data_IF_348964879329
#
_entry.id   IF_348964879329
#
_cell.length_a   1.000
_cell.length_b   1.000
_cell.length_c   1.000
_cell.angle_alpha   90.00
_cell.angle_beta   90.00
_cell.angle_gamma   90.00
#
_symmetry.space_group_name_H-M   'P 1'
#
loop_
_entity.id
_entity.type
_entity.pdbx_description
1 polymer ?
#
# COMPACT_ATOMS: atom_id res chain seq x y z
N UNK A 1 7.15 10.39 0.20
CA UNK A 1 5.76 10.49 -0.42
C UNK A 1 4.95 9.73 0.11
N UNK A 2 3.28 10.29 0.50
CA UNK A 2 1.51 9.92 1.03
C UNK A 2 1.17 9.07 -0.01
N UNK A 3 0.77 7.85 0.71
CA UNK A 3 -0.24 6.92 -0.21
C UNK A 3 -1.58 7.62 0.50
N UNK A 4 -2.76 7.78 0.06
CA UNK A 4 -4.14 7.61 0.66
C UNK A 4 -4.74 6.61 -0.06
N UNK A 5 -5.24 5.79 0.44
CA UNK A 5 -6.26 4.89 -0.07
C UNK A 5 -7.99 5.35 0.33
N UNK A 6 -8.72 5.36 -0.92
CA UNK A 6 -9.64 6.17 -1.90
C UNK A 6 -10.60 5.16 -2.11
N UNK A 7 -11.93 5.26 -1.63
CA UNK A 7 -12.79 4.87 -2.59
C UNK A 7 -13.36 5.60 -3.76
N UNK A 8 -13.75 4.42 -4.96
CA UNK A 8 -14.26 5.30 -6.11
C UNK A 8 -15.95 5.86 -6.22
N UNK A 9 -15.89 6.42 -4.82
CA UNK A 9 -17.47 7.50 -4.75
C UNK A 9 -16.88 9.21 -5.48
N UNK A 10 -17.89 9.66 -5.93
CA UNK A 10 -18.45 10.77 -6.03
C UNK A 10 -17.55 12.12 -4.99
N UNK A 11 -17.27 11.96 -3.62
CA UNK A 11 -17.14 13.00 -2.58
C UNK A 11 -15.54 12.35 -2.59
N UNK A 12 -15.15 11.64 -2.72
CA UNK A 12 -13.28 11.12 -2.73
C UNK A 12 -12.81 12.08 -4.17
N UNK A 13 -13.59 11.62 -5.30
CA UNK A 13 -13.43 12.27 -6.60
C UNK A 13 -13.10 13.89 -6.36
N UNK A 14 -14.20 14.12 -6.04
CA UNK A 14 -14.49 15.70 -5.98
C UNK A 14 -13.63 16.47 -4.73
N UNK A 15 -13.14 15.82 -3.85
CA UNK A 15 -11.72 15.80 -2.70
C UNK A 15 -10.41 16.05 -3.61
N UNK A 16 -10.28 14.80 -4.46
CA UNK A 16 -8.93 14.33 -5.11
C UNK A 16 -8.98 15.83 -6.44
N UNK A 17 -10.09 16.23 -6.88
CA UNK A 17 -10.11 17.74 -7.51
C UNK A 17 -10.22 18.76 -7.23
N UNK A 18 -10.36 19.01 -5.58
CA UNK A 18 -10.05 20.37 -5.60
C UNK A 18 -8.99 20.22 -4.87
N UNK A 19 -8.42 19.03 -4.11
CA UNK A 19 -6.48 19.51 -4.18
C UNK A 19 -6.14 19.80 -5.01
N UNK A 20 -6.07 19.28 -6.73
CA UNK A 20 -5.18 19.88 -7.59
C UNK A 20 -5.73 21.20 -7.67
N UNK A 21 -7.00 21.92 -7.81
CA UNK A 21 -7.71 22.85 -8.17
C UNK A 21 -7.19 24.23 -7.07
N UNK A 22 -6.92 23.87 -6.16
CA UNK A 22 -6.27 24.85 -4.80
C UNK A 22 -4.93 25.28 -5.53
N UNK A 23 -4.04 24.14 -6.08
CA UNK A 23 -2.83 24.53 -5.96
C UNK A 23 -2.03 23.92 -5.16
N UNK A 24 -2.43 22.91 -4.42
CA UNK A 24 -1.76 22.02 -3.72
C UNK A 24 -0.36 21.31 -4.14
N UNK A 25 0.60 21.40 -3.42
CA UNK A 25 1.62 20.51 -3.81
C UNK A 25 1.26 19.21 -3.78
N UNK A 26 1.03 18.43 -4.95
CA UNK A 26 0.80 17.05 -5.01
C UNK A 26 1.97 15.98 -5.61
N UNK A 27 3.21 16.36 -5.55
CA UNK A 27 4.13 15.88 -6.37
C UNK A 27 4.86 14.45 -4.94
N UNK A 28 4.27 14.81 -3.83
CA UNK A 28 4.69 13.61 -2.97
C UNK A 28 2.87 12.91 -2.33
N UNK A 29 2.27 12.87 -3.16
CA UNK A 29 1.15 12.69 -3.15
C UNK A 29 0.47 11.72 -4.17
N UNK A 30 0.19 10.37 -3.73
CA UNK A 30 -0.40 9.01 -4.20
C UNK A 30 -1.90 8.77 -4.06
N UNK A 31 -2.89 8.76 -4.48
CA UNK A 31 -3.89 8.10 -4.36
C UNK A 31 -4.17 6.61 -4.53
N UNK A 32 -4.64 5.74 -3.76
CA UNK A 32 -4.60 4.59 -3.87
C UNK A 32 -6.09 4.15 -4.16
N UNK A 33 -6.75 4.26 -5.07
CA UNK A 33 -8.13 4.00 -5.52
C UNK A 33 -8.56 2.82 -5.11
N UNK A 34 -9.51 2.22 -4.43
CA UNK A 34 -10.05 0.62 -4.44
C UNK A 34 -11.50 0.68 -5.99
N UNK A 35 -10.75 0.30 -6.51
CA UNK A 35 -12.07 0.53 -7.77
C UNK A 35 -13.10 -0.81 -7.56
N UNK A 36 -14.33 -0.47 -8.06
CA UNK A 36 -15.31 -1.61 -8.27
C UNK A 36 -15.46 -2.22 -9.87
N UNK A 37 -15.53 -1.25 -11.02
CA UNK A 37 -15.68 -1.92 -12.20
C UNK A 37 -14.34 -1.18 -13.41
N UNK A 38 -13.70 -2.79 -13.93
CA UNK A 38 -12.86 -2.51 -14.68
C UNK A 38 -13.57 -2.19 -15.89
N UNK A 39 -13.71 -0.71 -16.25
CA UNK A 39 -13.75 -0.22 -17.43
C UNK A 39 -13.65 0.99 -17.58
N UNK A 40 -13.97 1.65 -18.94
CA UNK A 40 -13.25 2.95 -19.78
C UNK A 40 -13.88 3.69 -18.90
N UNK A 41 -14.98 4.11 -18.18
CA UNK A 41 -15.62 5.37 -17.56
C UNK A 41 -14.95 5.51 -16.65
N UNK A 42 -14.82 4.46 -15.77
CA UNK A 42 -14.53 4.12 -14.61
C UNK A 42 -12.66 4.60 -14.44
N UNK A 43 -12.24 4.59 -15.43
CA UNK A 43 -10.95 4.63 -15.66
C UNK A 43 -10.42 7.05 -15.96
N UNK A 44 -11.44 6.97 -17.08
CA UNK A 44 -12.13 8.88 -17.45
C UNK A 44 -12.40 9.09 -15.78
N UNK A 45 -13.47 8.86 -15.23
CA UNK A 45 -13.72 9.59 -14.33
C UNK A 45 -12.35 9.54 -13.30
N UNK A 46 -11.39 8.73 -13.05
CA UNK A 46 -10.67 9.36 -12.27
C UNK A 46 -9.26 10.09 -12.63
N UNK A 47 -9.21 9.78 -13.88
CA UNK A 47 -8.38 10.70 -14.45
C UNK A 47 -8.54 12.25 -14.53
N UNK A 48 -9.89 12.49 -14.72
CA UNK A 48 -11.17 13.70 -14.24
C UNK A 48 -10.86 14.45 -13.31
N UNK A 49 -10.50 13.53 -12.16
CA UNK A 49 -10.44 13.78 -10.45
C UNK A 49 -9.12 14.42 -10.60
N UNK A 50 -8.23 13.28 -10.95
CA UNK A 50 -6.58 13.37 -11.02
C UNK A 50 -5.84 13.09 -11.89
N UNK A 51 -5.23 14.04 -12.36
CA UNK A 51 -3.90 13.29 -13.75
C UNK A 51 -2.79 12.91 -13.16
N UNK A 52 -2.64 12.91 -12.59
CA UNK A 52 -1.42 12.53 -12.03
C UNK A 52 -1.20 10.90 -12.30
N UNK A 53 -0.29 10.08 -11.31
CA UNK A 53 0.03 8.99 -10.97
C UNK A 53 -1.10 8.51 -10.15
N UNK A 54 -1.51 7.27 -10.08
CA UNK A 54 -2.81 6.84 -9.66
C UNK A 54 -1.86 5.22 -9.10
N UNK A 55 -2.49 4.54 -8.12
CA UNK A 55 -2.14 3.05 -8.13
C UNK A 55 -4.07 2.27 -7.89
N UNK A 56 -4.12 1.65 -8.55
CA UNK A 56 -5.93 0.94 -9.16
C UNK A 56 -5.53 0.11 -7.68
N UNK A 57 -6.48 0.28 -6.58
CA UNK A 57 -6.35 -0.87 -5.75
C UNK A 57 -7.29 -1.93 -6.20
N UNK A 58 -7.33 -3.09 -6.85
CA UNK A 58 -8.10 -4.36 -6.91
C UNK A 58 -8.66 -5.24 -6.56
N UNK A 59 -8.05 -5.16 -4.77
CA UNK A 59 -8.83 -5.94 -3.78
C UNK A 59 -10.43 -6.66 -3.94
N UNK A 60 -11.17 -5.65 -4.64
CA UNK A 60 -12.47 -5.77 -4.88
C UNK A 60 -13.12 -6.30 -6.29
N UNK A 61 -12.19 -6.83 -7.29
CA UNK A 61 -12.36 -7.49 -8.21
C UNK A 61 -12.24 -8.77 -7.95
N UNK A 62 -12.71 -9.40 -9.17
CA UNK A 62 -12.56 -11.08 -9.46
C UNK A 62 -11.35 -10.80 -10.64
N UNK A 63 -11.03 -12.19 -11.07
CA UNK A 63 -9.69 -12.38 -11.43
C UNK A 63 -10.41 -11.97 -13.35
N UNK A 64 -11.55 -12.20 -13.69
CA UNK A 64 -11.68 -11.57 -15.11
C UNK A 64 -11.89 -10.21 -15.01
N UNK A 65 -12.87 -9.14 -14.00
CA UNK A 65 -12.43 -8.44 -14.39
C UNK A 65 -10.87 -7.69 -14.00
N UNK A 66 -9.90 -8.30 -13.50
CA UNK A 66 -8.62 -7.29 -13.11
C UNK A 66 -8.15 -7.56 -14.83
N UNK A 67 -8.51 -9.01 -15.60
CA UNK A 67 -7.91 -9.69 -16.37
C UNK A 67 -8.41 -8.12 -17.61
N UNK A 68 -9.84 -7.57 -17.19
CA UNK A 68 -10.07 -7.01 -18.66
C UNK A 68 -9.22 -5.68 -18.19
N UNK A 69 -9.28 -5.31 -17.22
CA UNK A 69 -9.11 -3.68 -16.60
C UNK A 69 -7.28 -3.76 -17.19
N UNK A 70 -6.66 -5.13 -16.95
CA UNK A 70 -5.00 -4.99 -17.88
C UNK A 70 -4.91 -4.58 -18.90
N UNK A 71 -5.74 -5.23 -19.79
CA UNK A 71 -6.13 -5.35 -21.35
C UNK A 71 -6.45 -3.83 -21.39
N UNK A 72 -7.45 -2.87 -20.83
CA UNK A 72 -7.61 -1.62 -20.79
C UNK A 72 -6.09 -0.71 -20.67
N UNK A 73 -5.74 -1.25 -19.76
CA UNK A 73 -4.54 -0.31 -19.66
C UNK A 73 -3.15 -0.46 -20.37
N UNK A 74 -3.24 -1.95 -20.91
CA UNK A 74 -2.07 -1.70 -22.44
C UNK A 74 -2.86 -1.16 -23.55
N UNK A 75 -4.18 -0.90 -23.80
CA UNK A 75 -4.18 0.33 -24.85
C UNK A 75 -4.14 1.45 -24.10
N UNK A 76 -4.24 1.93 -22.89
CA UNK A 76 -3.89 3.27 -22.74
C UNK A 76 -2.63 3.71 -22.80
N UNK A 77 -2.40 4.27 -23.99
CA UNK A 77 -1.39 5.36 -24.14
C UNK A 77 -0.72 6.45 -22.79
N UNK A 78 -1.82 6.17 -21.49
CA UNK A 78 -1.45 6.98 -20.82
C UNK A 78 -1.06 6.31 -19.36
N UNK A 79 0.15 6.62 -19.04
CA UNK A 79 1.38 5.83 -18.13
C UNK A 79 0.70 6.09 -16.62
N UNK A 80 -0.51 7.05 -16.31
CA UNK A 80 -0.83 7.47 -15.37
C UNK A 80 -0.99 6.28 -14.30
N UNK A 81 -1.53 5.14 -14.66
CA UNK A 81 -2.07 3.94 -13.62
C UNK A 81 -0.86 2.82 -13.48
N UNK A 82 -1.03 2.61 -12.07
CA UNK A 82 -0.37 1.21 -12.02
C UNK A 82 -1.19 0.76 -11.14
N UNK A 83 -1.69 -0.93 -11.42
CA UNK A 83 -1.80 -2.04 -10.16
C UNK A 83 -1.58 -2.64 -9.20
N UNK A 84 -2.73 -2.14 -7.97
CA UNK A 84 -2.16 -2.91 -6.85
C UNK A 84 -3.03 -4.26 -6.72
N UNK A 85 -2.13 -5.16 -6.67
CA UNK A 85 -2.90 -6.66 -6.71
C UNK A 85 -2.74 -7.04 -5.28
N UNK A 86 -3.94 -7.83 -4.72
CA UNK A 86 -3.94 -8.19 -3.22
C UNK A 86 -2.86 -9.77 -3.87
N UNK A 87 -2.09 -9.97 -2.47
CA UNK A 87 -0.84 -10.88 -2.81
C UNK A 87 -1.82 -12.46 -2.85
N UNK A 88 -2.75 -12.55 -2.89
CA UNK A 88 -3.65 -13.83 -3.33
C UNK A 88 -3.88 -13.82 -4.69
N UNK A 89 -3.61 -12.95 -5.02
CA UNK A 89 -3.42 -12.86 -6.92
C UNK A 89 -1.83 -12.81 -7.23
N UNK A 90 -1.32 -12.98 -6.86
CA UNK A 90 0.05 -12.66 -7.29
C UNK A 90 0.79 -14.14 -6.94
N UNK A 91 0.14 -15.41 -5.70
CA UNK A 91 0.46 -16.63 -5.45
C UNK A 91 -0.10 -16.83 -6.75
N UNK A 92 -1.07 -17.15 -6.74
CA UNK A 92 -2.19 -17.90 -8.15
C UNK A 92 -1.57 -17.33 -9.33
N UNK A 93 -0.98 -16.01 -9.92
CA UNK A 93 -0.34 -15.85 -11.15
C UNK A 93 1.06 -15.75 -11.35
N UNK A 94 1.68 -16.04 -11.46
CA UNK A 94 3.03 -15.52 -11.65
C UNK A 94 3.54 -15.13 -12.59
N UNK A 95 2.79 -14.92 -13.89
CA UNK A 95 3.43 -14.14 -14.89
C UNK A 95 3.00 -12.31 -14.31
N UNK A 96 2.26 -12.14 -13.34
CA UNK A 96 1.89 -10.94 -13.25
C UNK A 96 2.84 -10.27 -11.99
N UNK A 97 3.82 -10.78 -11.55
CA UNK A 97 4.83 -10.47 -10.48
C UNK A 97 5.89 -9.72 -10.71
N UNK A 98 6.22 -9.07 -12.00
CA UNK A 98 7.14 -8.21 -12.49
C UNK A 98 6.73 -6.65 -12.48
N UNK A 99 5.45 -6.28 -12.42
CA UNK A 99 5.29 -4.89 -13.26
C UNK A 99 4.27 -3.52 -12.39
N UNK A 100 3.67 -4.61 -11.32
CA UNK A 100 3.27 -3.50 -10.74
C UNK A 100 3.45 -3.60 -9.10
N UNK A 101 2.33 -3.52 -8.43
CA UNK A 101 2.66 -3.30 -6.77
C UNK A 101 1.77 -4.47 -6.51
N UNK A 102 2.25 -4.54 -4.95
CA UNK A 102 1.59 -5.94 -4.15
C UNK A 102 1.00 -5.36 -3.08
N UNK A 103 -0.27 -5.77 -2.66
CA UNK A 103 -0.64 -5.26 -1.49
C UNK A 103 -0.66 -6.97 -0.09
N UNK A 104 0.34 -6.88 0.79
CA UNK A 104 0.28 -7.70 1.43
C UNK A 104 -1.10 -7.12 2.91
N UNK A 105 -1.99 -7.93 3.56
CA UNK A 105 -2.82 -7.15 4.38
C UNK A 105 -2.03 -8.42 5.70
N UNK A 106 -2.73 -8.04 7.22
CA UNK A 106 -2.04 -8.88 8.27
C UNK A 106 -2.73 -10.09 8.57
N UNK A 107 -3.57 -10.49 7.62
CA UNK A 107 -4.26 -11.96 7.91
C UNK A 107 -3.64 -12.87 7.13
N UNK A 108 -2.99 -12.55 5.75
CA UNK A 108 -2.06 -13.12 4.96
C UNK A 108 -0.68 -13.87 5.95
N UNK A 109 0.35 -13.03 6.56
CA UNK A 109 1.16 -13.39 7.23
C UNK A 109 0.80 -14.01 8.13
N UNK A 110 1.31 -15.54 7.92
CA UNK A 110 1.81 -16.56 8.63
C UNK A 110 2.94 -17.21 8.56
N UNK A 111 3.42 -18.21 9.28
CA UNK A 111 4.54 -18.52 9.26
C UNK A 111 4.69 -19.37 7.64
N UNK A 112 3.81 -19.82 6.76
CA UNK A 112 3.97 -20.14 5.39
C UNK A 112 3.88 -19.57 4.44
N UNK A 113 3.58 -18.37 4.76
CA UNK A 113 3.98 -17.25 3.81
C UNK A 113 5.07 -16.29 3.82
N UNK A 114 5.61 -16.33 4.66
CA UNK A 114 6.53 -15.67 5.08
C UNK A 114 7.58 -16.92 4.54
N UNK A 115 7.44 -18.37 4.59
CA UNK A 115 8.84 -18.95 3.84
C UNK A 115 8.38 -19.00 2.39
N UNK A 116 7.03 -18.98 1.76
CA UNK A 116 6.80 -18.90 0.36
C UNK A 116 7.80 -17.52 0.52
N UNK A 117 7.64 -16.36 1.16
CA UNK A 117 8.09 -15.40 0.54
C UNK A 117 9.72 -15.08 0.73
N UNK A 118 10.31 -15.72 1.61
CA UNK A 118 11.90 -16.61 1.54
C UNK A 118 12.00 -16.73 -0.16
N UNK A 119 11.43 -17.48 -0.72
CA UNK A 119 11.80 -18.69 -1.59
C UNK A 119 11.02 -17.72 -3.04
N UNK A 120 10.66 -16.83 -2.32
CA UNK A 120 9.73 -16.00 -4.02
C UNK A 120 10.23 -14.46 -3.89
N UNK A 121 10.30 -13.97 -3.04
CA UNK A 121 10.68 -12.29 -2.95
C UNK A 121 11.17 -11.43 -4.14
N UNK A 122 12.74 -12.04 -4.52
CA UNK A 122 12.70 -11.69 -6.11
C UNK A 122 11.75 -11.84 -7.22
N UNK A 123 10.63 -12.44 -7.03
CA UNK A 123 10.00 -12.60 -8.07
C UNK A 123 8.39 -11.51 -7.78
N UNK A 124 8.35 -10.45 -6.63
CA UNK A 124 7.39 -9.88 -6.35
C UNK A 124 7.59 -8.80 -7.15
N UNK A 125 6.74 -7.37 -7.33
CA UNK A 125 6.81 -6.04 -7.16
C UNK A 125 7.50 -5.50 -7.13
N UNK A 126 8.25 -4.74 -7.41
CA UNK A 126 9.07 -3.84 -6.73
C UNK A 126 8.37 -3.36 -5.60
N UNK A 127 7.46 -2.86 -5.88
CA UNK A 127 6.40 -1.65 -4.75
C UNK A 127 5.89 -2.86 -3.92
N UNK A 128 6.43 -3.09 -2.64
CA UNK A 128 4.86 -2.99 -1.69
C UNK A 128 4.62 -2.90 -0.80
N UNK A 129 2.73 -2.67 -0.80
CA UNK A 129 1.99 -1.90 0.18
C UNK A 129 2.13 -2.96 1.78
N UNK A 130 2.64 -2.59 2.50
CA UNK A 130 2.22 -3.34 3.98
C UNK A 130 0.44 -3.09 4.44
N UNK A 131 -0.15 -3.63 4.49
CA UNK A 131 -1.51 -3.22 5.14
C UNK A 131 -1.88 -3.77 6.21
N UNK A 132 -1.76 -2.75 7.41
CA UNK A 132 -1.93 -3.40 8.69
C UNK A 132 -3.25 -2.70 8.74
N UNK A 133 -4.07 -2.57 7.99
CA UNK A 133 -5.74 -2.84 8.62
C UNK A 133 -6.27 -1.24 9.11
N UNK A 134 -7.16 -1.41 9.79
CA UNK A 134 -7.56 -0.55 11.19
C UNK A 134 -6.99 -0.84 12.07
N UNK A 135 -6.26 0.35 13.02
CA UNK A 135 -5.44 -0.16 14.32
C UNK A 135 -5.67 0.90 15.04
N UNK A 136 -6.68 0.67 16.56
CA UNK A 136 -6.45 1.82 17.47
C UNK A 136 -5.22 2.12 18.27
N UNK A 137 -4.20 1.04 18.14
CA UNK A 137 -3.31 1.56 19.22
C UNK A 137 -1.85 0.70 18.10
N UNK A 138 -0.47 1.34 18.12
CA UNK A 138 0.92 0.57 17.48
C UNK A 138 1.07 -0.04 19.14
N UNK A 139 1.31 -1.76 18.72
CA UNK A 139 1.77 -2.31 19.66
C UNK A 139 2.81 -3.47 18.95
N UNK A 140 3.85 -3.79 20.27
CA UNK A 140 4.68 -4.75 19.57
C UNK A 140 4.15 -6.29 18.97
N UNK A 141 3.42 -6.18 18.83
CA UNK A 141 3.18 -8.11 18.19
C UNK A 141 2.40 -7.45 17.56
N UNK A 142 1.50 -6.49 16.71
CA UNK A 142 1.17 -5.52 15.20
C UNK A 142 2.52 -5.49 14.52
N UNK A 143 3.90 -4.93 15.32
CA UNK A 143 5.10 -4.71 14.58
C UNK A 143 5.76 -5.68 14.17
N UNK A 144 5.57 -6.41 15.14
CA UNK A 144 6.69 -8.10 15.21
C UNK A 144 6.01 -8.74 13.93
N UNK A 145 4.56 -8.75 13.78
CA UNK A 145 4.20 -9.85 12.50
C UNK A 145 4.98 -9.21 11.18
N UNK A 146 5.18 -8.19 11.34
CA UNK A 146 5.36 -7.96 10.17
C UNK A 146 7.01 -7.78 10.00
N UNK A 147 7.91 -7.63 10.59
CA UNK A 147 9.41 -7.72 10.84
C UNK A 147 10.16 -8.49 10.14
N UNK A 148 9.70 -10.28 10.18
CA UNK A 148 10.46 -11.07 9.09
C UNK A 148 10.02 -11.17 7.92
N UNK A 149 9.13 -9.87 7.03
CA UNK A 149 8.72 -9.66 5.61
C UNK A 149 9.18 -8.35 5.51
N UNK A 150 9.72 -7.42 6.46
CA UNK A 150 10.43 -6.09 6.10
C UNK A 150 11.85 -6.77 6.14
N UNK A 151 12.09 -7.85 6.63
CA UNK A 151 14.00 -8.31 6.81
C UNK A 151 13.96 -9.00 5.34
N UNK A 152 13.00 -9.62 4.88
CA UNK A 152 13.48 -10.56 3.22
C UNK A 152 12.98 -9.26 2.20
N UNK A 153 12.14 -8.65 2.14
CA UNK A 153 11.74 -7.22 1.50
C UNK A 153 12.83 -6.14 1.11
N UNK A 154 14.23 -5.66 1.52
CA UNK A 154 15.10 -5.24 1.87
C UNK A 154 15.30 -4.43 0.64
N UNK A 155 15.50 -4.89 -0.46
CA UNK A 155 15.49 -4.53 -2.07
C UNK A 155 14.51 -4.03 -2.29
N UNK A 156 12.90 -4.20 -1.71
CA UNK A 156 11.76 -3.53 -2.09
C UNK A 156 11.05 -1.78 -1.89
N UNK A 157 10.54 -1.51 -2.56
CA UNK A 157 10.05 -0.09 -2.25
C UNK A 157 8.72 -0.69 -1.55
N UNK A 158 8.67 -0.06 0.40
CA UNK A 158 7.95 -0.46 1.19
C UNK A 158 7.05 0.72 0.90
N UNK A 159 5.60 0.47 1.15
CA UNK A 159 4.73 1.71 1.82
C UNK A 159 3.97 1.01 2.93
N UNK A 160 3.74 1.78 3.68
CA UNK A 160 3.22 1.30 5.17
C UNK A 160 1.59 2.16 4.84
N UNK A 161 0.68 1.27 5.11
CA UNK A 161 -0.86 1.74 5.12
C UNK A 161 -1.31 1.39 6.30
N UNK A 162 -2.29 1.99 6.89
CA UNK A 162 -2.80 1.71 8.18
C UNK A 162 -4.08 2.62 8.53
N UNK A 163 -5.56 2.23 8.80
CA UNK A 163 -6.42 3.31 8.99
C UNK A 163 -6.00 3.62 10.52
N UNK A 164 -6.45 4.86 10.84
CA UNK A 164 -6.45 5.15 12.54
C UNK A 164 -7.80 5.24 12.37
N UNK A 165 -8.79 6.10 11.42
CA UNK A 165 -10.07 6.75 11.48
C UNK A 165 -11.56 5.36 11.38
N UNK A 166 -12.04 5.30 13.30
CA UNK A 166 -12.88 4.31 13.01
C UNK A 166 -13.85 4.60 11.72
N UNK A 167 -14.71 3.35 11.84
CA UNK A 167 -15.46 3.41 10.26
C UNK A 167 -16.94 3.76 11.19
N UNK A 168 -16.96 4.19 12.70
CA UNK A 168 -18.10 4.96 13.17
C UNK A 168 -17.54 5.79 13.85
N UNK A 169 -17.49 7.27 13.59
CA UNK A 169 -17.06 8.41 14.49
C UNK A 169 -18.04 8.49 15.69
N UNK A 170 -17.29 8.70 17.02
CA UNK A 170 -18.09 8.69 18.20
C UNK A 170 -18.88 10.22 17.93
N UNK A 171 -20.51 9.65 17.84
CA UNK A 171 -21.03 11.11 18.63
C UNK A 171 -20.66 11.75 20.03
N UNK A 172 -19.88 12.38 20.01
CA UNK A 172 -19.65 13.10 20.99
C UNK A 172 -20.29 14.18 20.82
N UNK A 173 -20.98 15.22 22.08
CA UNK A 173 -21.10 16.02 21.66
C UNK A 173 -20.32 17.41 22.21
N UNK A 174 -18.72 16.61 22.26
CA UNK A 174 -17.73 18.08 22.69
C UNK A 174 -16.98 18.54 21.53
N UNK A 175 -16.94 19.68 21.47
CA UNK A 175 -16.34 20.34 19.98
C UNK A 175 -15.02 20.48 19.99
N UNK A 176 -14.47 19.36 20.49
CA UNK A 176 -13.36 18.99 20.39
C UNK A 176 -12.67 17.61 20.93
N UNK A 177 -13.51 16.19 19.84
CA UNK A 177 -12.80 15.26 19.60
C UNK A 177 -11.62 15.66 18.70
N UNK A 178 -10.65 14.60 19.62
CA UNK A 178 -9.30 14.66 18.75
C UNK A 178 -9.33 13.21 18.64
N UNK A 179 -9.01 13.06 17.14
CA UNK A 179 -8.82 11.62 16.42
C UNK A 179 -7.03 11.35 16.48
N UNK A 180 -6.16 10.10 16.98
CA UNK A 180 -4.81 9.78 17.23
C UNK A 180 -4.24 9.65 16.13
N UNK A 181 -3.14 9.99 15.66
CA UNK A 181 -2.43 9.86 14.73
C UNK A 181 -1.51 8.80 14.08
N UNK A 182 -2.80 7.71 14.48
CA UNK A 182 -1.86 6.42 15.43
C UNK A 182 -0.72 5.78 13.99
N UNK A 183 -1.31 6.50 12.27
CA UNK A 183 -0.29 5.36 11.45
C UNK A 183 0.79 6.44 11.59
N UNK A 184 1.02 7.84 12.04
CA UNK A 184 2.14 8.31 12.19
C UNK A 184 3.24 7.60 13.23
N UNK A 185 2.26 7.12 14.42
CA UNK A 185 3.46 6.47 15.20
C UNK A 185 3.40 4.89 15.04
N UNK A 186 3.13 4.13 14.32
CA UNK A 186 3.18 3.43 13.59
C UNK A 186 4.63 3.62 12.28
N UNK A 187 4.40 4.14 11.71
CA UNK A 187 5.44 4.38 10.87
C UNK A 187 6.55 5.02 11.48
N UNK A 188 6.66 6.03 12.59
CA UNK A 188 7.69 5.83 13.21
C UNK A 188 8.38 4.64 14.01
N UNK A 189 7.63 3.61 14.38
CA UNK A 189 8.16 2.34 14.93
C UNK A 189 8.68 1.50 14.14
N UNK A 190 7.89 1.39 13.03
CA UNK A 190 8.69 0.47 11.73
C UNK A 190 10.04 0.74 11.59
N UNK A 191 9.88 2.17 11.64
CA UNK A 191 11.08 3.24 11.11
C UNK A 191 12.51 2.96 11.66
N UNK A 192 12.24 2.81 13.24
CA UNK A 192 13.07 2.60 14.48
C UNK A 192 13.62 1.66 14.10
N UNK A 193 12.43 0.34 13.41
CA UNK A 193 12.83 -1.60 13.88
C UNK A 193 14.27 -1.50 12.66
N UNK A 194 13.41 -0.59 11.09
CA UNK A 194 14.23 -1.00 10.41
C UNK A 194 16.10 -0.62 10.46
N UNK A 195 16.06 0.92 11.38
CA UNK A 195 17.26 1.23 11.48
C UNK A 195 18.18 0.43 12.32
N UNK A 196 17.54 -0.08 13.51
CA UNK A 196 18.22 -1.28 14.55
C UNK A 196 18.73 -2.08 13.99
N UNK A 197 17.80 -2.91 12.85
CA UNK A 197 18.19 -4.10 11.95
C UNK A 197 19.61 -4.03 11.27
N UNK A 198 19.64 -2.58 9.94
CA UNK A 198 20.10 -2.15 9.47
C UNK A 198 22.25 -2.00 10.15
N UNK A 199 21.70 -1.52 11.58
CA UNK A 199 23.13 -1.42 12.46
C UNK A 199 23.46 -2.50 13.18
N UNK A 200 22.44 -3.85 13.51
CA UNK A 200 22.85 -4.85 13.66
C UNK A 200 23.83 -5.66 12.79
N UNK A 201 23.29 -5.51 11.60
CA UNK A 201 23.76 -6.06 10.31
C UNK A 201 25.37 -5.67 9.69
N UNK A 202 25.02 -4.21 10.01
CA UNK A 202 26.69 -3.37 9.59
C UNK A 202 27.50 -3.87 10.71
N UNK A 203 27.37 -3.55 11.99
CA UNK A 203 28.31 -4.28 13.26
C UNK A 203 28.82 -5.86 13.29
N UNK A 204 27.33 -7.15 12.61
CA UNK A 204 28.25 -8.15 12.57
C UNK A 204 29.19 -8.33 11.05
N UNK A 205 28.82 -7.76 10.20
CA UNK A 205 29.75 -7.52 9.01
C UNK A 205 31.16 -7.02 9.11
N UNK A 206 31.29 -5.64 10.15
CA UNK A 206 32.42 -5.14 10.38
C UNK A 206 33.08 -6.68 11.45
N UNK A 207 32.85 -7.35 12.58
CA UNK A 207 33.76 -7.95 12.86
C UNK A 207 33.91 -9.45 12.18
N UNK A 208 33.07 -9.54 11.45
CA UNK A 208 33.46 -11.20 10.18
C UNK A 208 34.76 -10.42 9.26
N UNK A 209 34.88 -9.29 9.03
CA UNK A 209 35.85 -8.71 8.50
C UNK A 209 37.48 -8.36 9.25
N UNK A 210 37.09 -8.80 10.34
CA UNK A 210 38.41 -8.26 11.71
C UNK A 210 38.92 -9.97 11.90
N UNK A 211 38.21 -11.10 11.77
CA UNK A 211 38.68 -12.32 11.75
C UNK A 211 39.15 -13.33 10.42
#
# INVERSE_FOLDING_TARGET
MYYATLRQKQGERRALKQLVEFGNDVTNFVPNIIIKDADQNSLNEIRASYNNFVLLDVRELDSDDIDSLEELLELDQNDNFDIMYPVEYILNNNSKREKNYVRIDKNVVNSFFIQWLKEQHNSLPKGVMLDFEYIDSVNTEIVSKFKPILEILDNHKIIIMSGAVPQVLPVSSEENYRISRIEKELFHEIKIMLIKHLICSSVIMLQLAQN
#
